data_IF_467579917688
#
_entry.id   IF_467579917688
#
_cell.length_a   1.000
_cell.length_b   1.000
_cell.length_c   1.000
_cell.angle_alpha   90.00
_cell.angle_beta   90.00
_cell.angle_gamma   90.00
#
_symmetry.space_group_name_H-M   'P 1'
#
loop_
_entity.id
_entity.type
_entity.pdbx_description
1 polymer ?
#
# COMPACT_ATOMS: atom_id res chain seq x y z
N UNK A 1 -18.36 38.68 -14.95
CA UNK A 1 -17.03 38.49 -14.29
C UNK A 1 -17.16 38.58 -12.60
N UNK A 2 -17.02 37.56 -11.78
CA UNK A 2 -17.35 37.15 -10.73
C UNK A 2 -15.99 36.60 -10.37
N UNK A 3 -14.92 36.78 -9.84
CA UNK A 3 -13.78 36.72 -8.80
C UNK A 3 -14.12 35.27 -8.21
N UNK A 4 -14.03 34.30 -8.40
CA UNK A 4 -13.91 33.36 -7.38
C UNK A 4 -12.59 33.31 -6.58
N UNK A 5 -12.47 33.80 -5.20
CA UNK A 5 -11.66 33.54 -4.35
C UNK A 5 -11.81 32.73 -3.16
N UNK A 6 -11.70 31.44 -3.75
CA UNK A 6 -11.90 30.45 -3.37
C UNK A 6 -10.08 29.40 -2.81
N UNK A 7 -9.72 30.38 -1.97
CA UNK A 7 -8.36 29.78 -1.38
C UNK A 7 -8.42 28.28 -0.80
N UNK A 8 -8.24 27.17 -1.57
CA UNK A 8 -8.10 25.86 -1.26
C UNK A 8 -6.94 25.48 -0.17
N UNK A 9 -7.47 25.78 1.73
CA UNK A 9 -6.57 25.41 2.33
C UNK A 9 -5.92 24.36 2.15
N UNK A 10 -4.30 24.41 1.77
CA UNK A 10 -3.97 23.18 1.71
C UNK A 10 -3.41 22.89 3.12
N UNK A 11 -3.37 21.51 2.89
CA UNK A 11 -3.58 20.27 4.69
C UNK A 11 -2.38 20.65 4.82
N UNK A 12 -2.12 21.06 6.32
CA UNK A 12 -0.60 20.97 7.29
C UNK A 12 0.47 19.98 6.84
N UNK A 13 1.59 19.83 6.74
CA UNK A 13 2.74 18.97 5.82
C UNK A 13 2.23 17.52 6.95
N UNK A 14 1.32 17.17 7.46
CA UNK A 14 1.47 15.87 8.71
C UNK A 14 1.09 14.49 8.47
N UNK A 15 0.57 14.51 7.24
CA UNK A 15 -0.57 13.28 6.82
C UNK A 15 0.71 12.00 6.53
N UNK A 16 0.31 11.01 6.99
CA UNK A 16 1.02 9.86 6.87
C UNK A 16 0.96 9.44 5.34
N UNK A 17 0.44 9.70 4.28
CA UNK A 17 0.90 9.14 3.06
C UNK A 17 1.88 10.13 2.27
N UNK A 18 2.15 11.36 2.93
CA UNK A 18 3.42 12.49 2.85
C UNK A 18 4.74 11.81 2.83
N UNK A 19 4.50 11.08 3.40
CA UNK A 19 5.84 10.19 3.79
C UNK A 19 6.08 8.58 2.39
N UNK A 20 5.16 8.42 1.74
CA UNK A 20 4.74 7.89 0.53
C UNK A 20 5.21 8.69 -0.77
N UNK A 21 5.28 10.01 -0.83
CA UNK A 21 4.99 11.26 -1.70
C UNK A 21 6.29 11.83 -1.64
N UNK A 22 7.50 11.44 -2.62
CA UNK A 22 8.73 11.38 -2.99
C UNK A 22 8.33 12.81 -3.76
N UNK A 23 8.96 13.60 -4.35
CA UNK A 23 9.07 14.82 -5.20
C UNK A 23 8.84 15.27 -6.68
N UNK A 24 8.90 14.23 -7.59
CA UNK A 24 8.34 13.90 -9.02
C UNK A 24 7.73 12.87 -9.42
N UNK A 25 6.78 12.47 -10.45
CA UNK A 25 6.39 11.37 -10.77
C UNK A 25 5.55 11.75 -12.37
N UNK A 26 6.49 12.71 -12.63
CA UNK A 26 5.41 13.39 -13.90
C UNK A 26 6.44 12.62 -15.17
N UNK A 27 5.62 11.74 -15.41
CA UNK A 27 5.30 10.86 -16.82
C UNK A 27 4.54 11.30 -17.95
N UNK A 28 4.54 11.06 -18.71
CA UNK A 28 3.85 11.26 -20.16
C UNK A 28 2.30 10.58 -19.98
N UNK A 29 1.69 10.87 -20.08
CA UNK A 29 -0.20 10.04 -20.37
C UNK A 29 0.22 8.56 -20.46
N UNK A 30 -0.38 7.31 -20.13
CA UNK A 30 -0.31 6.14 -20.49
C UNK A 30 1.13 5.39 -20.49
N UNK A 31 2.26 6.06 -20.53
CA UNK A 31 3.52 5.33 -20.59
C UNK A 31 3.63 3.94 -19.16
N UNK A 32 2.78 4.90 -17.94
CA UNK A 32 2.63 3.49 -16.97
C UNK A 32 2.05 1.67 -17.30
N UNK A 33 0.62 2.12 -18.85
CA UNK A 33 0.29 0.89 -19.12
C UNK A 33 1.88 -0.17 -19.72
N UNK A 34 2.97 0.17 -20.02
CA UNK A 34 3.81 -0.61 -20.69
C UNK A 34 4.94 -0.64 -19.62
N UNK A 35 4.55 -0.40 -18.53
CA UNK A 35 5.73 -1.20 -17.34
C UNK A 35 4.83 -2.15 -16.24
N UNK A 36 5.56 -2.78 -15.32
CA UNK A 36 5.07 -3.47 -14.51
C UNK A 36 4.49 -2.28 -13.33
N UNK A 37 3.28 -2.94 -12.69
CA UNK A 37 2.98 -4.11 -12.90
C UNK A 37 1.65 -4.47 -14.13
N UNK A 38 1.60 -3.79 -15.22
CA UNK A 38 0.37 -3.04 -16.35
C UNK A 38 1.07 -3.98 -17.31
N UNK A 39 2.42 -3.93 -17.36
CA UNK A 39 2.71 -4.66 -18.45
C UNK A 39 2.45 -5.80 -19.29
N UNK A 40 1.68 -6.50 -20.53
CA UNK A 40 1.18 -7.56 -21.04
C UNK A 40 2.68 -8.28 -21.17
N UNK A 41 2.50 -9.91 -20.35
CA UNK A 41 3.37 -10.53 -20.24
C UNK A 41 3.46 -11.23 -21.61
N UNK A 42 4.70 -11.53 -22.66
CA UNK A 42 4.71 -11.60 -23.68
C UNK A 42 4.82 -13.62 -23.64
N UNK A 43 4.38 -14.67 -24.58
CA UNK A 43 4.77 -15.88 -24.66
C UNK A 43 6.52 -16.41 -24.69
N UNK A 44 6.39 -16.69 -23.31
CA UNK A 44 7.68 -17.01 -22.83
C UNK A 44 8.81 -16.51 -21.65
N UNK A 45 7.78 -15.39 -21.05
CA UNK A 45 7.88 -14.53 -19.77
C UNK A 45 7.89 -15.68 -18.73
N UNK A 46 9.27 -16.36 -18.19
CA UNK A 46 8.87 -16.78 -16.77
C UNK A 46 8.70 -16.20 -15.46
N UNK A 47 7.43 -15.57 -15.57
CA UNK A 47 6.47 -15.82 -14.20
C UNK A 47 5.90 -16.87 -13.39
N UNK A 48 7.04 -17.38 -12.67
CA UNK A 48 6.23 -17.99 -11.83
C UNK A 48 5.53 -18.13 -10.62
N UNK A 49 4.30 -18.32 -11.12
CA UNK A 49 2.52 -17.93 -10.09
C UNK A 49 3.06 -18.49 -8.92
N UNK A 50 2.97 -17.79 -8.01
CA UNK A 50 2.72 -18.35 -6.71
C UNK A 50 1.51 -18.44 -6.07
N UNK A 51 0.91 -16.78 -6.55
CA UNK A 51 -0.36 -16.14 -5.66
C UNK A 51 -1.15 -16.28 -7.10
N UNK A 52 -2.38 -16.21 -6.73
CA UNK A 52 -3.38 -15.44 -7.59
C UNK A 52 -4.43 -15.01 -6.37
N UNK A 53 -4.51 -13.48 -7.31
CA UNK A 53 -5.90 -13.02 -6.48
C UNK A 53 -6.88 -12.08 -7.84
N UNK A 54 -8.23 -11.86 -6.89
CA UNK A 54 -8.90 -10.73 -8.03
C UNK A 54 -9.88 -10.29 -7.30
N UNK A 55 -10.49 -9.02 -7.69
CA UNK A 55 -11.49 -8.53 -7.10
C UNK A 55 -12.70 -8.77 -6.76
N UNK A 56 -13.38 -8.65 -6.17
CA UNK A 56 -14.96 -9.01 -5.36
C UNK A 56 -15.95 -9.33 -6.93
N UNK A 57 -15.97 -8.98 -7.91
CA UNK A 57 -16.46 -9.54 -9.06
C UNK A 57 -15.58 -10.35 -9.90
N UNK A 58 -14.58 -10.02 -10.06
CA UNK A 58 -13.29 -10.91 -10.84
C UNK A 58 -13.29 -10.63 -12.13
N UNK A 59 -13.47 -8.85 -12.32
CA UNK A 59 -13.09 -8.63 -13.46
C UNK A 59 -11.88 -8.53 -13.76
N UNK A 60 -11.12 -8.00 -12.39
CA UNK A 60 -9.31 -7.67 -12.35
C UNK A 60 -8.87 -8.84 -11.82
N UNK A 61 -7.81 -9.30 -12.16
CA UNK A 61 -7.17 -10.35 -11.90
C UNK A 61 -5.81 -10.53 -12.17
N UNK A 62 -4.76 -11.12 -11.10
CA UNK A 62 -3.24 -10.88 -11.26
C UNK A 62 -2.89 -12.14 -10.30
N UNK A 63 -1.81 -12.46 -10.70
CA UNK A 63 -0.72 -13.08 -10.20
C UNK A 63 0.43 -12.66 -9.59
N UNK A 64 1.20 -13.37 -8.49
CA UNK A 64 1.99 -13.12 -8.06
C UNK A 64 3.16 -14.02 -7.80
N UNK A 65 4.46 -13.59 -8.31
CA UNK A 65 5.49 -14.18 -8.39
C UNK A 65 6.36 -14.64 -7.04
N UNK A 66 5.88 -13.92 -5.84
CA UNK A 66 7.24 -14.40 -4.40
C UNK A 66 5.85 -15.25 -3.69
N UNK A 67 6.88 -16.30 -3.28
CA UNK A 67 5.79 -16.61 -2.21
C UNK A 67 5.78 -16.20 -1.28
N UNK A 68 6.37 -15.07 -0.59
CA UNK A 68 6.08 -14.19 0.60
C UNK A 68 6.46 -13.07 0.13
N UNK A 69 5.90 -11.55 0.73
CA UNK A 69 5.80 -10.38 0.46
C UNK A 69 7.49 -10.09 0.73
N UNK A 70 7.98 -8.59 0.67
CA UNK A 70 8.51 -8.07 0.90
C UNK A 70 8.86 -7.50 2.77
N UNK A 71 7.52 -7.22 2.99
CA UNK A 71 6.47 -7.12 4.23
C UNK A 71 5.26 -7.38 4.50
N UNK A 72 4.96 -7.09 5.41
CA UNK A 72 3.47 -7.01 5.43
C UNK A 72 3.28 -6.37 6.82
N UNK A 73 2.48 -5.61 6.76
CA UNK A 73 2.01 -4.47 7.90
C UNK A 73 0.44 -4.32 7.99
N UNK A 74 0.67 -3.99 9.04
CA UNK A 74 -1.21 -3.09 9.44
C UNK A 74 -0.74 -1.59 9.81
N UNK A 75 -1.80 -1.11 9.28
CA UNK A 75 -1.02 0.73 9.15
C UNK A 75 -2.26 1.19 9.67
N UNK A 76 -2.42 1.90 10.80
CA UNK A 76 -3.38 2.38 11.63
C UNK A 76 -3.61 3.93 11.21
N UNK A 77 -3.35 4.51 10.37
CA UNK A 77 -3.53 5.91 10.17
C UNK A 77 -5.02 6.12 9.34
N UNK A 78 -5.77 7.39 9.45
CA UNK A 78 -6.68 7.37 9.23
C UNK A 78 -7.04 7.34 7.40
N UNK A 79 -5.96 7.36 7.09
CA UNK A 79 -6.23 7.12 5.49
C UNK A 79 -6.24 5.59 5.41
N UNK A 80 -5.44 4.48 5.70
CA UNK A 80 -5.60 3.29 5.90
C UNK A 80 -6.92 2.79 6.46
N UNK A 81 -7.06 3.22 7.65
CA UNK A 81 -8.56 2.41 8.05
C UNK A 81 -9.60 2.73 7.17
N UNK A 82 -9.61 4.10 6.40
CA UNK A 82 -10.84 4.24 5.48
C UNK A 82 -10.49 3.19 4.27
N UNK A 83 -9.70 2.71 3.70
CA UNK A 83 -8.88 2.15 3.12
C UNK A 83 -9.14 0.61 2.95
N UNK A 84 -7.86 -0.13 3.45
CA UNK A 84 -8.09 -1.63 4.24
C UNK A 84 -7.01 -1.84 5.23
N UNK A 85 -6.64 -0.94 6.02
CA UNK A 85 -6.25 -0.88 6.99
C UNK A 85 -4.62 -2.36 7.31
N UNK A 86 -4.44 -3.16 6.50
CA UNK A 86 -3.35 -4.09 6.19
C UNK A 86 -3.00 -4.27 4.35
N UNK A 87 -1.77 -4.02 4.34
CA UNK A 87 -0.89 -4.21 3.09
C UNK A 87 0.24 -4.91 3.17
N UNK A 88 0.42 -5.74 2.03
CA UNK A 88 1.67 -6.53 1.74
C UNK A 88 1.86 -5.50 0.41
N UNK A 89 4.05 -5.59 0.70
CA UNK A 89 4.77 -4.93 -0.06
C UNK A 89 5.19 -5.98 -1.14
N UNK A 90 5.13 -5.60 -2.40
CA UNK A 90 6.01 -6.30 -3.48
C UNK A 90 7.16 -5.07 -4.35
N UNK A 91 7.65 -5.71 -4.94
CA UNK A 91 7.95 -4.82 -6.22
C UNK A 91 7.32 -4.88 -7.13
N UNK A 92 7.27 -3.92 -8.19
CA UNK A 92 6.23 -4.33 -9.25
C UNK A 92 6.42 -5.43 -10.09
N UNK A 93 7.66 -5.35 -10.21
CA UNK A 93 7.91 -6.57 -11.35
C UNK A 93 7.37 -8.20 -10.91
N UNK A 94 6.87 -8.23 -9.34
CA UNK A 94 6.63 -9.44 -8.48
C UNK A 94 4.87 -9.74 -8.87
N UNK A 95 4.20 -8.59 -9.52
CA UNK A 95 2.84 -8.47 -9.28
C UNK A 95 2.53 -8.37 -11.53
N UNK A 96 2.01 -9.47 -11.87
CA UNK A 96 1.47 -9.45 -13.03
C UNK A 96 -0.16 -9.50 -13.12
N UNK A 97 -1.21 -8.04 -14.03
CA UNK A 97 -2.62 -8.77 -14.38
C UNK A 97 -2.57 -9.59 -15.50
N UNK A 98 -3.42 -10.24 -15.20
CA UNK A 98 -3.76 -11.13 -15.63
C UNK A 98 -5.16 -11.10 -17.01
N UNK A 99 -6.25 -9.95 -16.27
CA UNK A 99 -7.42 -9.48 -16.78
C UNK A 99 -7.54 -8.10 -16.05
N UNK A 100 -8.32 -7.27 -16.73
CA UNK A 100 -8.90 -5.90 -16.24
C UNK A 100 -8.50 -4.58 -15.89
N UNK A 101 -6.69 -4.99 -16.10
CA UNK A 101 -5.98 -3.43 -15.60
C UNK A 101 -6.50 -2.52 -16.90
N UNK A 102 -7.22 -2.62 -17.96
CA UNK A 102 -7.57 -1.95 -18.37
C UNK A 102 -8.98 -1.24 -17.17
N UNK A 103 -9.58 -2.15 -16.74
CA UNK A 103 -10.84 -1.70 -15.88
C UNK A 103 -10.43 -0.90 -14.57
N UNK A 104 -8.91 -0.67 -14.43
CA UNK A 104 -8.58 -0.20 -13.00
C UNK A 104 -9.31 1.29 -13.15
N UNK A 105 -9.52 1.77 -12.12
CA UNK A 105 -10.03 3.61 -11.32
C UNK A 105 -8.68 3.90 -10.02
N UNK A 106 -8.51 4.82 -10.60
CA UNK A 106 -7.13 5.46 -9.66
C UNK A 106 -7.73 6.61 -8.98
N UNK A 107 -7.42 6.76 -8.00
CA UNK A 107 -7.51 7.83 -6.63
C UNK A 107 -5.86 8.10 -6.09
N UNK A 108 -5.49 9.30 -6.64
CA UNK A 108 -4.77 10.45 -5.82
C UNK A 108 -4.81 11.67 -4.77
N UNK A 109 -4.78 10.80 -3.20
CA UNK A 109 -5.18 11.69 -2.69
C UNK A 109 -4.78 12.76 -1.80
N UNK A 110 -3.57 13.08 -2.46
CA UNK A 110 -3.14 14.86 -2.41
C UNK A 110 -3.26 15.48 -3.42
N UNK A 111 -3.60 15.06 -4.67
CA UNK A 111 -4.02 15.58 -5.55
C UNK A 111 -5.50 15.84 -5.60
N UNK A 112 -6.28 14.72 -5.06
CA UNK A 112 -7.67 15.05 -4.89
C UNK A 112 -8.30 14.29 -6.62
N UNK A 113 -6.94 13.97 -7.00
CA UNK A 113 -7.73 13.47 -8.31
C UNK A 113 -7.68 11.93 -9.04
N UNK A 114 -8.77 11.73 -9.68
CA UNK A 114 -8.48 10.49 -10.59
C UNK A 114 -7.59 9.93 -11.20
N UNK A 115 -6.79 10.56 -12.06
CA UNK A 115 -5.63 10.63 -12.75
C UNK A 115 -4.49 9.65 -12.21
N UNK A 116 -3.65 9.23 -13.02
CA UNK A 116 -2.75 8.00 -12.60
C UNK A 116 -1.18 8.98 -12.27
N UNK A 117 -1.45 9.33 -10.61
CA UNK A 117 -0.05 10.23 -10.06
C UNK A 117 0.05 9.57 -8.91
N UNK A 118 1.59 8.71 -9.37
CA UNK A 118 1.84 8.23 -8.22
C UNK A 118 2.15 8.89 -6.98
N UNK A 119 2.34 8.66 -5.58
CA UNK A 119 1.64 7.30 -5.35
C UNK A 119 0.27 7.69 -5.09
N UNK A 120 -0.49 6.23 -5.51
CA UNK A 120 -1.52 6.53 -6.12
C UNK A 120 -2.35 5.53 -5.22
N UNK A 121 -4.15 5.65 -4.81
CA UNK A 121 -4.59 4.14 -4.85
C UNK A 121 -5.33 3.25 -6.00
N UNK A 122 -5.57 1.99 -6.03
CA UNK A 122 -5.70 1.21 -7.23
C UNK A 122 -7.40 0.64 -6.52
N UNK A 123 -7.89 0.56 -7.85
CA UNK A 123 -9.38 -0.13 -7.18
C UNK A 123 -10.11 -0.82 -8.71
N UNK A 124 -10.42 -1.35 -8.60
CA UNK A 124 -11.44 -2.42 -9.74
C UNK A 124 -12.47 -0.96 -10.31
N UNK A 125 -12.97 -0.61 -11.19
CA UNK A 125 -13.50 0.33 -11.98
C UNK A 125 -15.48 -0.14 -11.73
N UNK A 126 -15.59 -1.50 -11.32
CA UNK A 126 -16.64 -1.82 -11.50
C UNK A 126 -17.14 -1.52 -10.62
N UNK A 127 -16.59 -2.51 -9.31
CA UNK A 127 -17.09 -3.12 -8.17
C UNK A 127 -16.17 -2.24 -6.96
N UNK A 128 -15.50 -1.62 -7.64
CA UNK A 128 -14.91 -0.68 -6.09
C UNK A 128 -13.71 -1.43 -5.23
N UNK A 129 -13.51 -2.53 -5.20
CA UNK A 129 -12.82 -3.30 -4.44
C UNK A 129 -11.66 -2.99 -4.67
N UNK A 130 -11.06 -2.12 -4.14
CA UNK A 130 -9.49 -1.17 -3.22
C UNK A 130 -8.76 -2.82 -3.79
N UNK A 131 -7.13 -2.55 -4.54
CA UNK A 131 -6.71 -3.85 -5.24
C UNK A 131 -5.47 -3.45 -4.23
N UNK A 132 -4.46 -2.25 -4.33
CA UNK A 132 -3.59 -1.93 -3.52
C UNK A 132 -3.32 -0.24 -3.67
N UNK A 133 -1.76 0.05 -3.06
CA UNK A 133 -1.40 1.35 -3.13
C UNK A 133 -0.58 0.75 -4.36
N UNK A 134 -0.25 1.80 -5.71
CA UNK A 134 1.01 2.01 -6.21
C UNK A 134 1.68 3.08 -5.67
N UNK A 135 2.75 2.59 -5.79
CA UNK A 135 3.72 3.89 -4.76
C UNK A 135 4.92 3.48 -6.29
N UNK A 136 6.07 4.73 -5.81
CA UNK A 136 7.15 4.71 -7.12
C UNK A 136 7.95 3.34 -7.21
N UNK A 137 8.54 2.50 -6.49
CA UNK A 137 8.97 1.36 -6.45
C UNK A 137 8.54 0.11 -5.76
N UNK A 138 7.30 0.72 -5.50
CA UNK A 138 6.57 -0.67 -5.14
C UNK A 138 5.05 -0.83 -4.65
N UNK A 139 4.45 -2.02 -4.99
CA UNK A 139 3.19 -2.11 -4.27
C UNK A 139 2.87 -2.45 -2.80
N UNK A 140 2.08 -1.71 -2.85
CA UNK A 140 1.38 -2.22 -1.29
C UNK A 140 -0.11 -3.13 -1.72
N UNK A 141 -0.09 -4.39 -1.89
CA UNK A 141 -1.22 -4.97 -2.24
C UNK A 141 -1.85 -4.90 -0.93
N UNK A 142 -3.18 -5.56 -1.42
CA UNK A 142 -4.29 -5.67 -0.30
C UNK A 142 -4.46 -7.21 -0.02
N UNK A 143 -4.05 -7.94 0.63
CA UNK A 143 -3.94 -9.57 1.08
C UNK A 143 -5.22 -10.13 1.17
N UNK A 144 -6.44 -9.46 1.29
CA UNK A 144 -7.77 -9.89 1.38
C UNK A 144 -8.58 -10.31 0.21
N UNK A 145 -7.65 -10.06 -0.92
CA UNK A 145 -7.94 -10.47 -2.74
C UNK A 145 -7.45 -11.98 -2.49
N UNK A 146 -5.80 -12.11 -2.15
CA UNK A 146 -5.62 -13.62 -2.53
C UNK A 146 -6.59 -14.47 -2.18
N UNK A 147 -6.56 -15.72 -3.12
CA UNK A 147 -7.32 -16.70 -3.08
C UNK A 147 -6.06 -17.47 -2.30
N UNK A 148 -7.24 -18.43 -1.21
CA UNK A 148 -6.49 -19.03 -0.38
C UNK A 148 -5.94 -18.52 0.65
N UNK A 149 -6.14 -17.03 0.94
CA UNK A 149 -5.72 -16.29 2.01
C UNK A 149 -6.24 -16.42 3.34
N UNK A 150 -7.13 -17.39 3.37
CA UNK A 150 -7.35 -17.58 4.85
C UNK A 150 -6.95 -19.28 5.16
N UNK A 151 -6.14 -19.73 4.54
CA UNK A 151 -5.67 -21.77 4.52
C UNK A 151 -3.84 -21.05 5.12
N UNK A 152 -3.54 -22.01 6.28
CA UNK A 152 -2.77 -21.91 6.46
C UNK A 152 -1.47 -21.38 5.92
N UNK A 153 -1.29 -22.26 5.15
CA UNK A 153 -0.42 -21.29 3.90
C UNK A 153 -0.65 -20.03 3.53
N UNK A 154 -1.80 -19.80 3.39
CA UNK A 154 -1.89 -18.26 3.14
C UNK A 154 -1.50 -17.47 4.23
N UNK A 155 -2.15 -17.85 5.42
CA UNK A 155 -1.99 -16.42 6.92
C UNK A 155 -0.50 -17.05 6.96
N UNK A 156 0.23 -17.95 6.85
CA UNK A 156 1.90 -17.78 7.18
C UNK A 156 2.69 -17.07 6.28
N UNK A 157 2.53 -16.78 4.63
CA UNK A 157 3.07 -16.51 3.63
C UNK A 157 2.73 -15.20 3.71
N UNK A 158 1.38 -14.39 4.35
CA UNK A 158 0.91 -12.69 4.42
C UNK A 158 0.95 -12.41 5.75
N UNK A 159 1.72 -13.12 6.82
CA UNK A 159 1.41 -12.52 8.02
C UNK A 159 1.92 -11.42 8.47
N UNK A 160 1.66 -10.64 8.82
CA UNK A 160 1.67 -9.39 9.83
C UNK A 160 3.12 -9.46 10.39
N UNK A 161 4.33 -8.33 10.18
CA UNK A 161 5.43 -8.44 10.96
C UNK A 161 5.18 -7.30 11.79
N UNK A 162 4.06 -5.84 11.98
CA UNK A 162 4.19 -5.09 12.76
C UNK A 162 2.81 -4.11 12.40
N UNK A 163 2.67 -3.47 13.58
CA UNK A 163 1.61 -2.28 13.29
C UNK A 163 2.76 -0.55 12.98
N UNK A 164 1.90 0.23 12.15
CA UNK A 164 2.50 1.76 11.77
C UNK A 164 1.16 2.10 12.31
N UNK A 165 1.46 3.55 12.91
CA UNK A 165 0.47 4.30 13.63
C UNK A 165 -0.24 4.16 14.18
N UNK A 166 0.18 3.14 15.37
CA UNK A 166 -0.84 2.31 16.44
C UNK A 166 -1.54 3.20 17.14
N UNK A 167 -0.95 4.33 17.47
CA UNK A 167 -2.18 5.02 18.41
C UNK A 167 -3.36 6.23 18.06
N UNK A 168 -3.23 5.44 16.61
CA UNK A 168 -4.59 6.07 15.79
C UNK A 168 -5.49 4.89 15.92
N UNK A 169 -5.03 3.54 16.18
CA UNK A 169 -6.22 2.57 15.87
C UNK A 169 -7.36 2.58 16.55
N UNK A 170 -8.54 2.28 16.09
CA UNK A 170 -9.96 2.05 16.23
C UNK A 170 -10.50 0.77 17.24
N UNK A 171 -9.66 -0.35 17.11
CA UNK A 171 -9.47 -1.26 17.71
C UNK A 171 -8.19 -1.54 18.88
N UNK A 172 -8.25 -2.31 19.34
CA UNK A 172 -7.33 -2.60 20.31
C UNK A 172 -6.54 -3.77 19.43
N UNK A 173 -5.87 -4.26 19.17
CA UNK A 173 -5.03 -5.64 18.42
C UNK A 173 -4.15 -5.92 19.43
N UNK A 174 -4.11 -7.00 20.12
CA UNK A 174 -3.37 -7.92 21.08
C UNK A 174 -2.76 -9.31 20.37
N UNK A 175 -1.73 -9.22 19.68
CA UNK A 175 -1.46 -10.07 18.58
C UNK A 175 0.30 -10.04 19.20
N UNK A 176 0.82 -9.65 20.43
CA UNK A 176 2.05 -9.51 20.38
C UNK A 176 3.24 -8.98 19.35
N UNK A 177 2.76 -8.73 18.01
CA UNK A 177 3.14 -7.77 17.26
C UNK A 177 3.92 -6.61 17.49
N UNK A 178 4.67 -6.04 17.33
CA UNK A 178 5.86 -4.73 17.65
C UNK A 178 4.68 -3.67 16.99
N UNK A 179 4.50 -2.58 17.82
CA UNK A 179 3.67 -1.57 17.31
C UNK A 179 4.44 -0.10 17.09
N UNK A 180 4.38 0.41 16.21
CA UNK A 180 5.40 1.87 16.20
C UNK A 180 4.40 3.02 16.22
N UNK A 181 4.62 4.39 16.83
CA UNK A 181 3.69 4.99 16.80
C UNK A 181 3.58 5.81 15.29
N UNK A 182 5.18 5.55 14.35
CA UNK A 182 5.27 6.32 13.12
C UNK A 182 5.39 5.40 12.04
N UNK A 183 5.95 5.50 11.01
CA UNK A 183 6.62 4.09 10.80
C UNK A 183 7.49 3.21 11.59
N UNK A 184 7.72 2.05 11.04
CA UNK A 184 7.79 0.65 11.27
C UNK A 184 10.21 1.95 11.44
N UNK A 185 10.86 0.99 11.66
CA UNK A 185 12.33 1.27 11.95
C UNK A 185 12.45 2.95 11.88
N UNK A 186 11.56 3.83 12.03
CA UNK A 186 11.68 5.32 11.75
C UNK A 186 10.89 6.02 12.85
N UNK A 187 10.16 5.35 13.68
CA UNK A 187 9.40 5.24 14.83
C UNK A 187 9.93 4.96 16.40
N UNK A 188 9.56 5.61 17.37
CA UNK A 188 9.45 4.30 18.71
C UNK A 188 8.69 3.39 18.97
N UNK A 189 8.69 2.18 19.69
CA UNK A 189 7.52 1.77 19.91
C UNK A 189 6.95 1.96 20.53
N UNK A 190 5.13 1.67 20.42
CA UNK A 190 4.59 1.76 21.68
C UNK A 190 3.96 0.79 22.43
N UNK A 191 3.36 0.75 23.54
CA UNK A 191 2.85 0.16 24.18
C UNK A 191 1.40 -0.52 24.02
N UNK A 192 1.28 -2.22 23.88
CA UNK A 192 0.31 -2.55 22.67
C UNK A 192 -1.36 -2.70 23.73
N UNK A 193 -1.02 -2.10 25.28
CA UNK A 193 -2.50 -1.73 25.87
C UNK A 193 -2.47 -0.30 25.85
N UNK A 194 -1.65 0.71 26.49
CA UNK A 194 -1.89 1.84 26.46
C UNK A 194 -1.36 3.01 25.39
N UNK A 195 -1.01 2.22 24.19
CA UNK A 195 -0.48 2.84 22.89
C UNK A 195 0.59 4.52 23.18
N UNK A 196 1.23 4.29 24.49
CA UNK A 196 2.19 5.10 24.58
C UNK A 196 3.28 4.79 24.22
N UNK A 197 4.46 5.79 23.91
CA UNK A 197 5.70 5.52 23.32
C UNK A 197 6.73 4.81 24.37
N UNK A 198 7.46 3.61 24.46
CA UNK A 198 7.94 3.01 25.08
C UNK A 198 9.79 3.62 25.25
N UNK A 199 10.19 4.39 26.38
CA UNK A 199 11.29 4.86 26.51
C UNK A 199 12.43 4.28 26.01
N UNK A 200 13.14 4.78 25.34
CA UNK A 200 14.62 4.46 24.43
C UNK A 200 14.47 3.24 23.50
N UNK A 201 13.34 3.22 23.15
CA UNK A 201 13.07 2.73 21.50
C UNK A 201 13.12 3.22 20.46
N UNK A 202 12.95 4.36 20.27
CA UNK A 202 13.43 5.46 18.75
C UNK A 202 14.45 4.66 17.95
N UNK A 203 14.16 5.27 16.41
CA UNK A 203 15.28 4.53 15.96
C UNK A 203 16.87 4.97 16.14
N UNK A 204 17.89 4.16 16.37
CA UNK A 204 19.18 4.21 16.77
C UNK A 204 19.53 5.15 15.89
N UNK A 205 20.61 6.42 16.15
CA UNK A 205 21.43 7.38 15.12
C UNK A 205 22.63 6.26 14.54
N UNK A 206 21.81 6.30 13.12
CA UNK A 206 23.66 5.49 12.54
C UNK A 206 24.37 6.68 12.90
N UNK A 207 25.34 6.45 13.78
CA UNK A 207 26.63 7.23 13.14
C UNK A 207 27.14 7.41 11.37
N UNK A 208 26.99 8.40 11.07
CA UNK A 208 27.31 9.27 9.74
C UNK A 208 28.78 8.55 10.00
N UNK A 209 29.12 7.29 9.55
CA UNK A 209 30.28 6.99 8.85
C UNK A 209 31.11 8.09 8.23
N UNK A 210 32.42 8.54 8.87
CA UNK A 210 33.42 9.27 7.95
C UNK A 210 34.00 8.48 6.81
#
# INVERSE_FOLDING_TARGET
>A
MTEDKGGNKRSDGNEPHQHQAGSTTHREEDQWKYRPPYRIHEPGDQFEVKWRGKCHCGAVQYELSREKPLASKYCHCTTCQRMHGWAAIFHKTDVNFTRGHHDLGWYDPTARSTTHHLPCKVQCAYCRTPVMDEGRNMILLFPTLIEGINTPAGRAAFQPQCHMFYPQRVVDIRDGLPKFKGLSDQSPLVDEETGEEIPGSGPKEEEEGK
#
